data_IF_166523638328
#
_entry.id   IF_166523638328
#
_cell.length_a   1.000
_cell.length_b   1.000
_cell.length_c   1.000
_cell.angle_alpha   90.00
_cell.angle_beta   90.00
_cell.angle_gamma   90.00
#
_symmetry.space_group_name_H-M   'P 1'
#
loop_
_entity.id
_entity.type
_entity.pdbx_description
1 polymer ?
#
# COMPACT_ATOMS: atom_id res chain seq x y z
N UNK A 1 -28.26 21.26 -2.91
CA UNK A 1 -27.71 21.45 -1.16
C UNK A 1 -27.49 19.67 -1.38
N UNK A 2 -27.63 18.59 -2.57
CA UNK A 2 -27.44 17.06 -1.93
C UNK A 2 -25.88 16.89 -3.14
N UNK A 3 -26.03 17.07 -3.78
CA UNK A 3 -24.97 17.25 -5.10
C UNK A 3 -23.45 17.93 -4.52
N UNK A 4 -23.86 19.04 -3.53
CA UNK A 4 -22.48 19.72 -3.03
C UNK A 4 -21.94 19.18 -1.59
N UNK A 5 -23.02 18.29 -1.06
CA UNK A 5 -22.68 17.12 0.10
C UNK A 5 -21.38 16.13 0.08
N UNK A 6 -22.30 15.46 -1.67
CA UNK A 6 -21.12 14.14 -2.44
C UNK A 6 -20.21 14.71 -2.77
N UNK A 7 -19.73 16.29 -3.29
CA UNK A 7 -18.73 16.60 -3.56
C UNK A 7 -17.60 16.69 -2.73
N UNK A 8 -18.11 17.19 -1.03
CA UNK A 8 -17.27 17.45 0.31
C UNK A 8 -16.84 16.36 0.23
N UNK A 9 -17.84 15.05 0.46
CA UNK A 9 -17.20 13.91 1.05
C UNK A 9 -16.08 12.80 0.53
N UNK A 10 -16.61 13.12 -1.36
CA UNK A 10 -15.27 12.58 -2.50
C UNK A 10 -14.23 13.41 -1.92
N UNK A 11 -14.26 14.63 -1.96
CA UNK A 11 -13.09 15.77 -1.62
C UNK A 11 -12.34 15.21 -0.74
N UNK A 12 -13.19 14.51 0.93
CA UNK A 12 -12.53 14.65 1.95
C UNK A 12 -11.75 12.80 2.25
N UNK A 13 -12.25 12.33 1.38
CA UNK A 13 -12.29 10.39 1.09
C UNK A 13 -11.11 10.62 -0.04
N UNK A 14 -10.46 11.82 -0.70
CA UNK A 14 -9.27 11.87 -1.97
C UNK A 14 -7.85 12.26 -0.71
N UNK A 15 -8.40 13.71 0.46
CA UNK A 15 -7.65 14.32 0.85
C UNK A 15 -7.01 12.87 2.15
N UNK A 16 -7.66 12.17 2.92
CA UNK A 16 -7.11 11.10 3.75
C UNK A 16 -6.40 10.17 2.86
N UNK A 17 -7.13 9.83 1.84
CA UNK A 17 -6.38 9.08 0.93
C UNK A 17 -4.74 9.86 0.56
N UNK A 18 -4.84 10.94 0.16
CA UNK A 18 -3.04 10.86 0.11
C UNK A 18 -2.30 11.86 0.94
N UNK A 19 -3.08 12.25 2.30
CA UNK A 19 -2.43 11.89 3.27
C UNK A 19 -1.23 10.61 3.74
N UNK A 20 -2.32 9.55 3.80
CA UNK A 20 -2.21 8.28 3.71
C UNK A 20 -0.89 7.89 3.09
N UNK A 21 -1.07 7.71 1.97
CA UNK A 21 0.29 7.72 0.70
C UNK A 21 1.36 8.35 0.90
N UNK A 22 0.73 9.66 1.07
CA UNK A 22 2.64 10.56 0.85
C UNK A 22 2.99 10.93 2.34
N UNK A 23 2.37 10.57 3.43
CA UNK A 23 3.21 10.43 4.49
C UNK A 23 3.90 9.08 5.15
N UNK A 24 3.37 8.58 4.44
CA UNK A 24 3.97 6.68 5.07
C UNK A 24 5.14 6.61 5.15
N UNK A 25 5.87 6.04 5.96
CA UNK A 25 7.37 6.10 6.49
C UNK A 25 7.29 4.54 5.09
N UNK A 26 6.40 3.90 5.03
CA UNK A 26 6.95 2.99 3.70
C UNK A 26 7.22 3.10 2.44
N UNK A 27 6.34 4.26 2.24
CA UNK A 27 6.13 5.01 1.00
C UNK A 27 7.77 5.44 0.66
N UNK A 28 7.62 6.37 1.49
CA UNK A 28 9.33 7.16 1.92
C UNK A 28 10.33 6.28 1.70
N UNK A 29 10.01 4.94 2.07
CA UNK A 29 11.80 3.80 2.42
C UNK A 29 11.61 3.17 0.81
N UNK A 30 9.99 2.68 0.36
CA UNK A 30 9.84 2.28 -1.24
C UNK A 30 10.70 2.81 -2.25
N UNK A 31 10.67 3.85 -1.94
CA UNK A 31 11.18 5.34 -3.12
C UNK A 31 12.74 4.94 -2.81
N UNK A 32 13.44 4.46 -1.50
CA UNK A 32 14.96 4.56 -1.59
C UNK A 32 15.20 2.81 -1.71
N UNK A 33 14.26 1.79 -1.50
CA UNK A 33 14.41 0.70 -2.17
C UNK A 33 14.58 0.34 -3.61
N UNK A 34 13.87 1.11 -4.20
CA UNK A 34 13.68 0.88 -6.22
C UNK A 34 15.04 1.37 -6.33
N UNK A 35 15.53 1.94 -5.53
CA UNK A 35 17.13 1.96 -6.38
C UNK A 35 18.16 1.37 -5.68
N UNK A 36 17.55 0.72 -4.27
CA UNK A 36 19.00 -0.22 -3.25
C UNK A 36 18.87 -1.46 -3.56
N UNK A 37 17.32 -2.28 -4.18
CA UNK A 37 17.04 -3.22 -3.80
C UNK A 37 15.72 -3.56 -4.57
N UNK A 38 15.40 -3.35 -5.81
CA UNK A 38 14.58 -3.03 -6.88
C UNK A 38 13.63 -4.76 -6.77
N UNK A 39 14.33 -5.96 -6.08
CA UNK A 39 13.45 -7.10 -6.52
C UNK A 39 12.76 -6.97 -5.15
N UNK A 40 12.92 -6.45 -3.50
CA UNK A 40 12.25 -6.47 -2.58
C UNK A 40 11.52 -5.01 -2.83
N UNK A 41 11.43 -3.83 -3.59
CA UNK A 41 10.94 -3.13 -3.88
C UNK A 41 9.57 -3.21 -4.97
N UNK A 42 9.86 -4.12 -5.18
CA UNK A 42 8.74 -4.65 -6.35
C UNK A 42 7.44 -6.13 -5.32
N UNK A 43 8.27 -6.31 -4.29
CA UNK A 43 7.55 -7.43 -3.85
C UNK A 43 6.52 -6.20 -2.27
N UNK A 44 7.23 -5.26 -1.91
CA UNK A 44 6.64 -4.24 -0.87
C UNK A 44 5.20 -3.49 -1.79
N UNK A 45 5.88 -3.04 -2.76
CA UNK A 45 4.52 -2.75 -3.48
C UNK A 45 3.83 -3.56 -3.85
N UNK A 46 3.92 -5.01 -3.84
CA UNK A 46 2.85 -5.85 -4.52
C UNK A 46 1.93 -5.96 -3.20
N UNK A 47 2.43 -6.16 -2.12
CA UNK A 47 1.84 -6.28 -1.37
C UNK A 47 1.32 -4.96 -0.31
N UNK A 48 1.74 -3.52 -0.72
CA UNK A 48 1.33 -2.38 -0.48
C UNK A 48 -0.68 -2.04 -1.40
N UNK A 49 -0.25 -2.90 -2.07
CA UNK A 49 -1.77 -2.70 -3.53
C UNK A 49 -2.12 -4.13 -3.01
N UNK A 50 -2.12 -5.04 -2.75
CA UNK A 50 -2.94 -6.30 -1.59
C UNK A 50 -3.50 -5.62 -0.72
N UNK A 51 -3.11 -5.14 -0.18
CA UNK A 51 -3.12 -4.50 1.34
C UNK A 51 -4.18 -3.17 0.77
N UNK A 52 -4.29 -2.34 -0.06
CA UNK A 52 -4.91 -1.41 -0.56
C UNK A 52 -6.95 -2.03 -0.91
N UNK A 53 -6.54 -3.36 -1.80
CA UNK A 53 -7.55 -3.96 -2.30
C UNK A 53 -8.42 -4.94 -1.29
N UNK A 54 -7.78 -5.06 -0.20
CA UNK A 54 -8.30 -6.10 0.92
C UNK A 54 -9.06 -4.80 1.65
N UNK A 55 -8.49 -3.70 2.44
CA UNK A 55 -9.12 -2.62 2.39
C UNK A 55 -10.82 -2.11 1.74
N UNK A 56 -10.01 -2.35 0.39
CA UNK A 56 -11.48 -2.25 -0.71
C UNK A 56 -12.76 -2.93 -0.40
N UNK A 57 -12.30 -4.08 -0.39
CA UNK A 57 -13.25 -5.27 -0.08
C UNK A 57 -13.05 -5.59 -1.63
N UNK A 58 -11.91 -5.44 -2.35
CA UNK A 58 -12.10 -5.85 -3.81
C UNK A 58 -11.11 -7.38 -3.51
N UNK A 59 -11.00 -8.31 -2.48
CA UNK A 59 -10.72 -9.47 -2.50
C UNK A 59 -11.16 -10.51 -1.73
N UNK A 60 -11.43 -11.36 -3.35
CA UNK A 60 -12.10 -12.76 -3.23
C UNK A 60 -11.46 -13.53 -2.38
N UNK A 61 -10.01 -13.92 -1.77
CA UNK A 61 -9.38 -15.03 -1.13
C UNK A 61 -8.25 -14.33 -0.47
N UNK A 62 -8.23 -14.12 0.61
CA UNK A 62 -7.05 -13.05 1.53
C UNK A 62 -6.24 -13.88 1.75
N UNK A 63 -6.10 -15.22 1.42
CA UNK A 63 -5.32 -16.46 1.75
C UNK A 63 -4.23 -16.26 0.84
N UNK A 64 -4.46 -16.15 -0.72
CA UNK A 64 -3.31 -15.84 -1.62
C UNK A 64 -2.14 -14.69 -1.40
N UNK A 65 -2.82 -13.85 -0.43
CA UNK A 65 -1.73 -12.61 0.01
C UNK A 65 -0.79 -13.17 1.19
N UNK A 66 -1.41 -13.70 1.91
CA UNK A 66 -0.56 -14.38 2.67
C UNK A 66 1.43 -14.55 1.99
N UNK A 67 1.34 -15.36 0.99
CA UNK A 67 2.46 -16.17 0.62
C UNK A 67 3.57 -15.18 0.33
N UNK A 68 3.13 -13.71 -0.25
CA UNK A 68 3.92 -12.88 -0.45
C UNK A 68 4.81 -11.82 0.60
N UNK A 69 3.95 -12.18 1.97
CA UNK A 69 4.34 -11.60 3.04
C UNK A 69 5.91 -12.46 3.71
N UNK A 70 5.45 -13.53 3.58
CA UNK A 70 6.86 -14.60 4.36
C UNK A 70 8.44 -14.17 3.59
N UNK A 71 7.88 -14.44 1.80
CA UNK A 71 9.18 -13.67 1.17
C UNK A 71 9.72 -12.15 1.54
N UNK A 72 9.06 -10.96 1.72
CA UNK A 72 9.23 -9.77 1.97
C UNK A 72 9.75 -9.72 3.35
N UNK A 73 9.61 -10.22 4.40
CA UNK A 73 10.24 -10.77 5.46
C UNK A 73 11.63 -11.25 5.38
N UNK A 74 11.41 -12.59 4.92
CA UNK A 74 12.75 -13.43 5.00
C UNK A 74 14.05 -12.06 3.90
N UNK A 75 13.31 -11.30 2.93
CA UNK A 75 14.21 -10.68 2.28
C UNK A 75 14.74 -9.18 3.01
N UNK A 76 13.79 -8.69 3.81
CA UNK A 76 14.27 -7.74 4.99
C UNK A 76 14.80 -7.96 6.11
N UNK A 77 14.94 -9.21 6.41
CA UNK A 77 15.73 -9.96 7.82
C UNK A 77 17.33 -10.03 7.23
N UNK A 78 17.42 -10.55 6.02
CA UNK A 78 18.75 -10.86 5.50
C UNK A 78 19.91 -9.97 5.59
N UNK A 79 19.45 -8.55 5.72
CA UNK A 79 19.95 -7.25 6.25
C UNK A 79 21.02 -6.72 7.06
N UNK A 80 20.20 -7.25 7.86
CA UNK A 80 20.08 -7.18 9.42
C UNK A 80 20.96 -8.11 10.05
#
# INVERSE_FOLDING_TARGET
>A
MVLLFIITDMWNIITVLWAFFFRHPIIKKLSTLTTTNVKLAELVTKQLFANALLSAGLVDDPRTLLTNMNEILTLALEKH
#
